data_IF_482392372184
#
_entry.id   IF_482392372184
#
_cell.length_a   1.000
_cell.length_b   1.000
_cell.length_c   1.000
_cell.angle_alpha   90.00
_cell.angle_beta   90.00
_cell.angle_gamma   90.00
#
_symmetry.space_group_name_H-M   'P 1'
#
loop_
_entity.id
_entity.type
_entity.pdbx_description
1 polymer ?
#
# COMPACT_ATOMS: atom_id res chain seq x y z
N UNK A 1 -24.26 28.68 -10.72
CA UNK A 1 -24.16 27.34 -10.23
C UNK A 1 -22.88 27.59 -9.36
N UNK A 2 -22.46 26.70 -8.30
CA UNK A 2 -21.17 26.93 -7.49
C UNK A 2 -19.87 25.60 -8.19
N UNK A 3 -19.09 26.43 -8.10
CA UNK A 3 -18.19 25.36 -8.55
C UNK A 3 -17.95 23.96 -8.60
N UNK A 4 -18.64 23.42 -7.17
CA UNK A 4 -18.47 22.04 -6.63
C UNK A 4 -19.79 21.10 -7.34
N UNK A 5 -20.71 22.11 -7.97
CA UNK A 5 -21.59 21.20 -8.98
C UNK A 5 -21.00 21.19 -10.68
N UNK A 6 -20.02 21.92 -10.79
CA UNK A 6 -19.80 21.80 -12.03
C UNK A 6 -18.78 20.78 -12.26
N UNK A 7 -17.42 20.02 -11.54
CA UNK A 7 -16.77 19.08 -11.28
C UNK A 7 -17.24 18.23 -11.36
N UNK A 8 -18.40 17.65 -10.24
CA UNK A 8 -19.19 16.80 -9.99
C UNK A 8 -19.79 16.08 -11.31
N UNK A 9 -20.50 16.99 -11.81
CA UNK A 9 -21.02 16.57 -13.19
C UNK A 9 -20.27 16.08 -14.32
N UNK A 10 -18.75 16.57 -14.31
CA UNK A 10 -17.74 16.57 -15.20
C UNK A 10 -16.99 14.96 -14.76
N UNK A 11 -17.39 14.76 -13.60
CA UNK A 11 -16.52 13.65 -12.80
C UNK A 11 -17.65 12.26 -13.47
N UNK A 12 -19.13 12.59 -12.92
CA UNK A 12 -19.99 11.91 -13.24
C UNK A 12 -19.84 11.16 -14.66
N UNK A 13 -19.94 12.38 -16.26
CA UNK A 13 -19.86 11.68 -17.10
C UNK A 13 -18.45 11.26 -17.69
N UNK A 14 -17.38 12.33 -17.05
CA UNK A 14 -16.38 11.34 -17.03
C UNK A 14 -15.62 10.16 -16.74
N UNK A 15 -15.52 9.82 -15.15
CA UNK A 15 -15.33 8.90 -14.51
C UNK A 15 -14.13 9.18 -14.43
N UNK A 16 -13.08 10.21 -14.69
CA UNK A 16 -11.55 10.80 -14.60
C UNK A 16 -11.40 11.33 -13.66
N UNK A 17 -11.39 10.68 -12.13
CA UNK A 17 -11.09 11.01 -10.74
C UNK A 17 -9.85 11.24 -10.92
N UNK A 18 -8.56 10.35 -11.40
CA UNK A 18 -7.03 10.82 -11.15
C UNK A 18 -6.70 12.28 -11.83
N UNK A 19 -7.25 12.50 -13.15
CA UNK A 19 -7.06 13.92 -13.95
C UNK A 19 -7.25 14.85 -12.73
N UNK A 20 -9.11 14.97 -12.29
CA UNK A 20 -9.64 16.02 -11.66
C UNK A 20 -8.64 16.18 -10.33
N UNK A 21 -8.39 15.00 -9.36
CA UNK A 21 -6.69 15.09 -8.31
C UNK A 21 -5.96 15.80 -8.65
N UNK A 22 -5.45 15.16 -9.90
CA UNK A 22 -3.72 16.13 -10.35
C UNK A 22 -4.16 17.46 -10.63
N UNK A 23 -5.03 18.19 -10.97
CA UNK A 23 -5.42 19.35 -11.17
C UNK A 23 -5.93 20.31 -10.02
N UNK A 24 -6.43 19.22 -8.93
CA UNK A 24 -6.97 19.66 -7.83
C UNK A 24 -5.55 19.56 -6.24
N UNK A 25 -4.65 19.37 -6.87
CA UNK A 25 -3.60 18.80 -5.86
C UNK A 25 -3.35 19.04 -4.42
N UNK A 26 -3.78 19.96 -4.00
CA UNK A 26 -4.17 20.34 -2.71
C UNK A 26 -5.19 19.86 -1.97
N UNK A 27 -6.69 19.97 -2.46
CA UNK A 27 -7.72 20.14 -1.78
C UNK A 27 -8.75 20.22 -3.15
N UNK A 28 -10.30 19.21 -2.97
CA UNK A 28 -11.01 19.34 -3.78
C UNK A 28 -12.15 19.59 -2.65
N UNK A 29 -12.70 20.29 -2.74
CA UNK A 29 -14.15 20.51 -2.08
C UNK A 29 -15.27 19.21 -1.89
N UNK A 30 -15.57 18.92 -0.90
CA UNK A 30 -16.48 17.82 -1.04
C UNK A 30 -18.04 17.59 -1.65
N UNK A 31 -18.13 16.62 -2.51
CA UNK A 31 -19.60 16.31 -3.09
C UNK A 31 -19.63 14.99 -3.23
N UNK A 32 -20.97 15.01 -4.25
CA UNK A 32 -21.64 13.66 -3.70
C UNK A 32 -22.59 13.34 -5.45
N UNK A 33 -22.68 12.33 -5.59
CA UNK A 33 -23.72 11.89 -6.77
C UNK A 33 -24.02 10.23 -6.57
N UNK A 34 -25.17 9.89 -7.18
CA UNK A 34 -25.63 8.92 -7.05
C UNK A 34 -25.52 8.28 -8.80
N UNK A 35 -24.73 6.88 -8.99
CA UNK A 35 -24.97 6.25 -10.05
C UNK A 35 -26.28 5.45 -10.84
N UNK A 36 -26.63 4.99 -11.68
CA UNK A 36 -27.72 4.66 -11.99
C UNK A 36 -28.63 3.22 -11.54
N UNK A 37 -27.59 2.39 -11.26
CA UNK A 37 -27.85 1.53 -10.07
C UNK A 37 -27.67 1.57 -9.03
N UNK A 38 -27.82 2.76 -7.99
CA UNK A 38 -27.89 3.21 -6.65
C UNK A 38 -26.87 3.20 -5.98
N UNK A 39 -25.60 3.11 -6.61
CA UNK A 39 -24.53 2.95 -6.10
C UNK A 39 -24.42 4.91 -5.71
N UNK A 40 -24.29 4.96 -4.41
CA UNK A 40 -23.56 6.34 -3.94
C UNK A 40 -22.06 6.85 -4.31
N UNK A 41 -21.61 7.85 -4.68
CA UNK A 41 -20.48 8.17 -4.94
C UNK A 41 -20.51 9.66 -3.93
N UNK A 42 -18.99 9.60 -2.83
CA UNK A 42 -18.64 10.68 -2.11
C UNK A 42 -17.38 11.23 -2.44
N UNK A 43 -17.54 11.85 -3.35
CA UNK A 43 -15.80 12.53 -3.18
C UNK A 43 -15.97 13.84 -2.14
N UNK A 44 -14.05 13.05 -0.77
CA UNK A 44 -13.82 13.57 0.17
C UNK A 44 -12.99 14.83 0.11
N UNK A 45 -12.03 14.42 -0.67
CA UNK A 45 -11.14 15.78 -1.23
C UNK A 45 -9.94 14.85 -2.18
N UNK A 46 -9.34 15.66 -2.81
CA UNK A 46 -8.12 15.08 -3.82
C UNK A 46 -7.80 13.88 -3.86
N UNK A 47 -8.03 13.01 -4.47
CA UNK A 47 -7.23 11.98 -4.15
C UNK A 47 -8.43 10.77 -3.19
N UNK A 48 -9.92 11.57 -2.70
CA UNK A 48 -9.96 10.35 -1.93
C UNK A 48 -11.88 10.37 -2.74
N UNK A 49 -12.34 9.32 -2.98
CA UNK A 49 -13.66 9.14 -3.92
C UNK A 49 -14.17 7.65 -2.62
N UNK A 50 -15.44 7.93 -2.17
CA UNK A 50 -15.97 6.57 -1.61
C UNK A 50 -17.04 5.81 -2.33
N UNK A 51 -17.13 5.25 -2.56
CA UNK A 51 -17.90 4.41 -3.18
C UNK A 51 -19.07 3.13 -2.18
N UNK A 52 -19.99 3.52 -2.16
CA UNK A 52 -21.45 2.97 -1.32
C UNK A 52 -22.65 2.32 -2.16
N UNK A 53 -22.30 1.01 -2.75
CA UNK A 53 -24.02 -0.06 -3.36
C UNK A 53 -25.06 0.35 -2.19
N UNK A 54 -26.30 0.27 -2.86
CA UNK A 54 -26.95 0.11 -2.32
C UNK A 54 -27.41 -1.30 -1.46
N UNK A 55 -27.12 -2.29 -1.74
CA UNK A 55 -26.97 -3.57 -1.42
C UNK A 55 -26.28 -3.50 0.18
N UNK A 56 -26.67 -4.28 0.67
CA UNK A 56 -26.02 -4.71 1.89
C UNK A 56 -24.35 -5.72 1.74
N UNK A 57 -23.78 -4.87 2.52
CA UNK A 57 -22.04 -4.78 2.14
C UNK A 57 -21.68 -6.10 3.70
N UNK A 58 -20.33 -7.01 3.56
CA UNK A 58 -19.72 -7.88 3.71
C UNK A 58 -18.61 -7.22 4.44
N UNK A 59 -18.07 -6.20 3.65
CA UNK A 59 -16.50 -6.01 3.55
C UNK A 59 -16.87 -4.02 3.27
N UNK A 60 -15.76 -3.35 4.09
CA UNK A 60 -15.39 -2.57 3.59
C UNK A 60 -13.82 -2.35 3.73
N UNK A 61 -13.79 -1.35 2.14
CA UNK A 61 -12.43 -2.04 1.54
C UNK A 61 -11.95 -0.59 1.04
N UNK A 62 -10.53 -0.42 1.43
CA UNK A 62 -9.64 0.35 1.08
C UNK A 62 -8.52 0.16 0.52
N UNK A 63 -8.78 0.50 -0.90
CA UNK A 63 -7.57 0.71 -1.88
C UNK A 63 -6.67 1.90 -2.02
N UNK A 64 -5.61 1.75 -1.19
CA UNK A 64 -4.90 2.70 -1.64
C UNK A 64 -3.37 2.73 -2.62
N UNK A 65 -3.22 4.02 -3.51
CA UNK A 65 -1.92 3.80 -4.50
C UNK A 65 -1.63 5.48 -4.25
N UNK A 66 -0.40 5.77 -4.60
CA UNK A 66 0.20 6.60 -4.96
C UNK A 66 0.45 7.53 -3.69
N UNK A 67 0.78 6.61 -2.82
CA UNK A 67 1.45 7.05 -1.54
C UNK A 67 3.11 7.56 -1.98
N UNK A 68 3.71 6.88 -2.82
CA UNK A 68 4.90 7.22 -3.68
C UNK A 68 4.09 7.70 -5.01
N UNK A 69 4.12 8.94 -5.61
CA UNK A 69 3.63 9.59 -6.83
C UNK A 69 4.06 8.66 -8.22
N UNK A 70 5.64 8.34 -8.01
CA UNK A 70 6.21 8.07 -8.92
C UNK A 70 6.09 5.96 -9.43
N UNK A 71 5.24 5.78 -8.48
CA UNK A 71 4.86 4.17 -8.00
C UNK A 71 2.88 4.36 -9.34
N UNK A 72 3.32 4.27 -10.45
CA UNK A 72 2.68 5.00 -11.33
C UNK A 72 1.46 3.28 -11.59
N UNK A 73 2.22 1.88 -11.66
CA UNK A 73 0.96 1.03 -12.33
C UNK A 73 -0.27 0.95 -10.92
N UNK A 74 -0.30 1.09 -9.96
CA UNK A 74 -1.21 0.79 -8.82
C UNK A 74 -2.04 1.99 -9.36
N UNK A 75 -1.77 3.26 -9.50
CA UNK A 75 -2.32 4.15 -9.82
C UNK A 75 -3.20 3.98 -11.19
N UNK A 76 -2.71 3.29 -11.99
CA UNK A 76 -3.53 2.79 -13.16
C UNK A 76 -4.12 2.40 -12.84
N UNK A 77 -3.96 0.70 -12.25
CA UNK A 77 -5.13 -0.16 -12.13
C UNK A 77 -6.52 0.89 -10.95
N UNK A 78 -6.67 1.40 -10.27
CA UNK A 78 -7.10 1.94 -9.76
C UNK A 78 -8.29 2.70 -10.47
N UNK A 79 -7.11 3.88 -11.01
CA UNK A 79 -7.84 4.92 -12.13
C UNK A 79 -8.84 3.65 -13.25
N UNK A 80 -8.27 2.78 -13.41
CA UNK A 80 -9.25 1.62 -13.96
C UNK A 80 -10.28 1.27 -14.06
N UNK A 81 -10.54 1.24 -12.34
CA UNK A 81 -11.37 0.53 -11.24
C UNK A 81 -12.44 1.85 -11.25
N UNK A 82 -11.62 2.96 -10.92
CA UNK A 82 -12.83 4.14 -10.70
C UNK A 82 -13.59 4.03 -11.69
N UNK A 83 -13.03 4.14 -12.97
CA UNK A 83 -13.59 4.73 -14.01
C UNK A 83 -15.00 3.44 -14.79
N UNK A 84 -14.21 2.61 -14.22
CA UNK A 84 -15.28 1.54 -14.71
C UNK A 84 -16.45 1.31 -13.85
N UNK A 85 -16.19 1.63 -12.22
CA UNK A 85 -17.28 1.90 -11.15
C UNK A 85 -18.02 3.00 -11.70
N UNK A 86 -18.19 3.63 -12.07
CA UNK A 86 -18.87 5.25 -12.26
C UNK A 86 -19.33 4.81 -13.96
N UNK A 87 -18.41 3.93 -14.89
CA UNK A 87 -19.09 4.43 -15.88
C UNK A 87 -20.34 3.13 -16.14
N UNK A 88 -20.53 1.96 -15.16
CA UNK A 88 -21.94 1.35 -14.65
C UNK A 88 -20.95 0.04 -15.09
N UNK A 89 -19.94 0.17 -15.53
CA UNK A 89 -19.34 -1.60 -16.10
C UNK A 89 -18.99 -2.30 -15.04
N UNK A 90 -18.52 -1.80 -13.82
CA UNK A 90 -18.73 -3.03 -12.66
C UNK A 90 -19.88 -2.02 -12.08
N UNK A 91 -20.58 -3.22 -11.24
CA UNK A 91 -21.51 -3.44 -9.82
C UNK A 91 -20.70 -3.87 -9.22
N UNK A 92 -20.64 -2.88 -7.41
CA UNK A 92 -20.71 -3.19 -6.32
C UNK A 92 -21.35 -4.21 -5.53
N UNK A 93 -20.66 -5.25 -5.27
CA UNK A 93 -21.10 -5.56 -3.93
C UNK A 93 -20.80 -5.28 -2.40
N UNK A 94 -19.30 -4.41 -2.35
CA UNK A 94 -19.26 -3.52 -0.75
C UNK A 94 -18.93 -2.50 -1.29
N UNK A 95 -18.43 -2.20 -0.07
CA UNK A 95 -18.18 -0.34 -0.13
C UNK A 95 -16.37 -0.22 -0.05
N UNK A 96 -16.31 0.67 -0.61
CA UNK A 96 -15.04 1.07 -0.94
C UNK A 96 -14.36 2.59 -1.62
N UNK A 97 -13.37 2.55 -0.60
CA UNK A 97 -12.45 3.44 -0.34
C UNK A 97 -11.61 3.78 -1.33
N UNK A 98 -11.31 4.49 -2.43
CA UNK A 98 -10.01 4.35 -3.22
C UNK A 98 -9.30 5.74 -2.64
N UNK A 99 -8.04 5.79 -2.71
CA UNK A 99 -7.15 6.96 -2.09
C UNK A 99 -5.84 6.77 -3.44
N UNK A 100 -5.72 7.78 -3.24
CA UNK A 100 -4.45 8.72 -4.47
C UNK A 100 -3.70 9.09 -3.37
N UNK A 101 -3.27 8.93 -2.57
CA UNK A 101 -2.10 9.72 -1.22
C UNK A 101 -1.60 10.67 -1.58
N UNK A 102 -0.98 10.83 -2.29
CA UNK A 102 0.03 12.23 -2.66
C UNK A 102 -0.04 12.81 -3.86
N UNK A 103 -1.63 13.41 -4.48
CA UNK A 103 -1.25 13.85 -5.79
C UNK A 103 -0.26 14.75 -6.57
N UNK A 104 0.35 15.72 -5.31
CA UNK A 104 1.62 16.51 -5.63
C UNK A 104 2.66 15.87 -6.29
N UNK A 105 3.14 14.73 -5.62
CA UNK A 105 4.17 13.75 -5.96
C UNK A 105 3.74 13.28 -7.26
N UNK A 106 2.84 12.60 -7.90
CA UNK A 106 2.30 12.15 -8.56
C UNK A 106 2.56 13.31 -10.26
N UNK A 107 2.21 14.53 -9.71
CA UNK A 107 2.15 15.95 -10.81
C UNK A 107 3.76 16.06 -10.83
N UNK A 108 4.66 15.95 -9.83
CA UNK A 108 6.05 16.19 -10.37
C UNK A 108 6.64 14.77 -10.49
N UNK A 109 6.16 13.75 -10.86
CA UNK A 109 7.08 11.86 -10.96
C UNK A 109 7.70 11.76 -10.28
N UNK A 110 7.86 12.15 -8.74
CA UNK A 110 8.78 11.75 -7.64
C UNK A 110 7.91 11.12 -6.97
N UNK A 111 8.66 10.00 -5.74
CA UNK A 111 8.25 9.06 -4.88
C UNK A 111 7.98 10.38 -3.96
N UNK A 112 8.02 12.10 -3.45
CA UNK A 112 7.47 12.45 -2.41
C UNK A 112 7.96 13.94 -2.76
N UNK A 113 7.38 14.67 -2.20
CA UNK A 113 7.74 16.13 -2.05
C UNK A 113 8.63 16.91 -1.54
N UNK A 114 8.95 16.74 -0.10
CA UNK A 114 9.57 17.08 0.92
C UNK A 114 9.59 15.97 1.90
N UNK A 115 8.91 15.00 2.42
CA UNK A 115 9.06 13.50 3.23
C UNK A 115 8.05 12.54 2.53
N UNK A 116 9.06 11.35 2.91
CA UNK A 116 8.17 10.13 2.70
C UNK A 116 7.01 10.12 3.43
N UNK A 117 5.71 10.15 2.78
CA UNK A 117 4.84 10.03 3.29
C UNK A 117 4.11 8.58 3.89
N UNK A 118 5.00 7.36 3.33
CA UNK A 118 4.82 5.91 4.03
C UNK A 118 5.75 5.86 5.62
N UNK A 119 6.19 6.98 6.02
CA UNK A 119 7.07 6.64 7.06
C UNK A 119 6.06 8.08 8.32
N UNK A 120 4.84 8.76 8.50
CA UNK A 120 3.71 9.54 9.00
C UNK A 120 2.95 9.25 9.59
N UNK A 121 2.12 7.91 9.19
CA UNK A 121 1.19 7.13 9.40
C UNK A 121 1.56 6.67 10.89
N UNK A 122 0.23 6.14 11.62
CA UNK A 122 0.32 6.02 13.03
C UNK A 122 0.71 7.06 14.09
N UNK A 123 0.28 8.65 13.42
CA UNK A 123 0.47 9.58 14.63
C UNK A 123 2.03 10.13 14.31
N UNK A 124 3.21 9.55 13.56
CA UNK A 124 4.35 10.48 13.30
C UNK A 124 4.20 11.71 12.73
N UNK A 125 3.21 11.97 11.67
CA UNK A 125 2.75 13.39 11.23
C UNK A 125 2.92 14.28 12.20
N UNK A 126 2.11 14.35 13.45
CA UNK A 126 2.42 14.77 14.44
C UNK A 126 3.64 15.43 15.81
N UNK A 127 4.64 14.36 15.52
CA UNK A 127 6.02 13.63 16.21
C UNK A 127 6.42 15.05 16.76
N UNK A 128 7.17 15.06 18.18
CA UNK A 128 7.29 16.32 18.71
C UNK A 128 8.75 16.81 18.15
N UNK A 129 8.77 18.19 17.78
CA UNK A 129 10.12 18.54 17.44
C UNK A 129 10.17 18.52 15.58
N UNK A 130 8.81 18.31 14.83
CA UNK A 130 9.24 18.36 13.48
C UNK A 130 8.64 19.75 12.72
N UNK A 131 9.26 20.00 12.07
CA UNK A 131 8.33 20.96 10.95
C UNK A 131 7.00 20.74 10.25
N UNK A 132 6.05 21.18 10.40
CA UNK A 132 4.78 20.66 9.78
C UNK A 132 5.27 21.15 8.16
N UNK A 133 4.55 20.05 6.99
CA UNK A 133 4.51 20.43 5.63
C UNK A 133 3.54 19.59 5.69
N UNK A 134 3.77 19.62 3.80
CA UNK A 134 2.58 19.17 3.25
C UNK A 134 1.88 17.83 3.45
N UNK A 135 3.17 16.48 3.06
CA UNK A 135 2.71 15.22 4.04
C UNK A 135 2.13 14.89 4.71
N UNK A 136 2.96 15.84 5.92
CA UNK A 136 2.32 15.40 7.23
C UNK A 136 0.79 15.90 7.28
N UNK A 137 0.26 16.83 6.76
CA UNK A 137 -0.88 17.39 6.85
C UNK A 137 -1.74 16.03 6.06
N UNK A 138 -1.06 15.73 4.46
CA UNK A 138 -1.53 14.44 3.88
C UNK A 138 -2.46 13.05 4.65
N UNK A 139 -0.82 12.84 6.10
CA UNK A 139 -0.98 12.05 6.15
C UNK A 139 -2.07 11.88 7.10
N UNK A 140 -2.46 12.95 8.48
CA UNK A 140 -3.31 13.36 9.29
C UNK A 140 -4.59 13.16 8.78
N UNK A 141 -4.76 14.32 7.11
CA UNK A 141 -6.40 13.67 6.79
C UNK A 141 -6.41 12.38 6.62
N UNK A 142 -5.21 11.73 5.66
CA UNK A 142 -5.72 9.85 5.05
C UNK A 142 -6.28 9.32 6.20
N UNK A 143 -5.21 9.04 7.28
CA UNK A 143 -6.00 9.39 8.28
C UNK A 143 -7.03 8.86 9.29
N UNK A 144 -7.55 10.36 8.85
CA UNK A 144 -9.04 10.53 9.16
C UNK A 144 -9.83 9.83 8.45
N UNK A 145 -9.80 9.95 7.07
CA UNK A 145 -10.45 9.54 5.95
C UNK A 145 -11.05 7.86 6.39
N UNK A 146 -9.90 7.41 6.61
CA UNK A 146 -9.85 5.82 6.69
C UNK A 146 -10.57 5.72 7.88
N UNK A 147 -10.40 6.46 9.02
CA UNK A 147 -11.17 5.98 10.10
C UNK A 147 -12.75 6.24 10.15
N UNK A 148 -12.86 7.44 9.55
CA UNK A 148 -14.50 7.89 8.98
C UNK A 148 -14.99 6.98 8.37
N UNK A 149 -14.47 6.34 7.28
CA UNK A 149 -14.60 4.76 6.27
C UNK A 149 -15.48 3.91 6.73
N UNK A 150 -14.43 3.23 7.85
CA UNK A 150 -14.24 2.19 8.98
C UNK A 150 -15.25 2.41 10.04
N UNK A 151 -15.43 3.39 10.56
CA UNK A 151 -16.24 4.40 11.78
C UNK A 151 -18.34 3.90 11.02
N UNK A 152 -18.44 3.99 9.80
CA UNK A 152 -19.39 4.51 9.30
C UNK A 152 -20.04 2.94 8.80
N UNK A 153 -19.15 1.85 8.43
CA UNK A 153 -19.35 0.58 8.32
C UNK A 153 -20.46 -0.33 8.91
N UNK A 154 -20.65 -1.53 8.74
CA UNK A 154 -21.31 -2.29 10.05
C UNK A 154 -20.88 -2.72 10.83
N UNK A 155 -21.32 -2.94 12.04
CA UNK A 155 -20.56 -3.63 13.41
C UNK A 155 -19.60 -4.54 13.23
N UNK A 156 -20.33 -5.67 11.87
CA UNK A 156 -19.27 -6.81 11.53
C UNK A 156 -18.80 -6.81 10.49
N UNK A 157 -19.01 -6.05 9.57
CA UNK A 157 -18.11 -5.85 8.12
C UNK A 157 -16.28 -5.99 8.79
N UNK A 158 -16.21 -6.91 7.44
CA UNK A 158 -14.47 -7.16 7.51
C UNK A 158 -14.21 -5.65 7.07
N UNK A 159 -12.76 -5.18 7.57
CA UNK A 159 -12.19 -4.57 7.31
C UNK A 159 -11.03 -4.57 6.92
N UNK A 160 -11.02 -4.07 5.53
CA UNK A 160 -9.92 -4.54 4.88
C UNK A 160 -8.92 -3.46 3.86
N UNK A 161 -8.16 -3.00 4.31
CA UNK A 161 -6.89 -2.35 3.91
C UNK A 161 -5.23 -2.58 2.56
N UNK A 162 -5.58 -2.37 1.60
CA UNK A 162 -4.65 -3.01 0.16
C UNK A 162 -4.11 -2.04 -0.19
N UNK A 163 -2.55 -1.50 0.54
CA UNK A 163 -1.81 -0.20 0.31
C UNK A 163 -0.63 -0.67 -1.09
N UNK A 164 -1.19 -0.25 -2.54
CA UNK A 164 -0.81 -0.65 -3.27
C UNK A 164 0.30 0.03 -3.67
N UNK A 165 1.74 -0.27 -3.88
CA UNK A 165 2.69 0.35 -4.41
C UNK A 165 3.40 -0.61 -5.43
N UNK A 166 4.75 -0.20 -6.03
CA UNK A 166 6.42 -0.69 -6.77
C UNK A 166 7.19 -0.59 -6.47
N UNK A 167 8.15 -0.94 -6.29
CA UNK A 167 9.52 -1.20 -5.63
C UNK A 167 10.40 -0.69 -6.73
N UNK A 168 11.24 0.17 -6.39
CA UNK A 168 11.84 1.19 -6.78
C UNK A 168 13.26 0.07 -7.66
N UNK A 169 13.87 -0.66 -6.28
CA UNK A 169 14.78 -1.91 -6.62
C UNK A 169 14.26 -2.90 -7.19
N UNK A 170 14.61 -3.88 -8.15
CA UNK A 170 14.41 -5.13 -9.13
C UNK A 170 14.33 -6.06 -7.53
N UNK A 171 14.15 -6.98 -8.07
CA UNK A 171 13.50 -8.24 -6.59
C UNK A 171 13.50 -9.60 -7.15
N UNK A 172 14.50 -10.38 -6.59
CA UNK A 172 14.43 -11.82 -6.91
C UNK A 172 12.82 -12.39 -6.91
N UNK A 173 12.50 -11.95 -6.04
CA UNK A 173 10.60 -12.05 -6.46
C UNK A 173 9.70 -10.91 -6.46
N UNK A 174 9.51 -11.09 -7.91
CA UNK A 174 9.16 -9.65 -8.11
C UNK A 174 7.67 -8.87 -8.26
N UNK A 175 7.00 -9.46 -7.01
CA UNK A 175 5.77 -9.59 -6.67
C UNK A 175 5.98 -9.68 -5.31
N UNK A 176 5.73 -8.75 -4.13
CA UNK A 176 5.32 -9.42 -2.44
C UNK A 176 5.07 -8.55 -1.62
N UNK A 177 4.38 -8.93 -0.50
CA UNK A 177 3.86 -7.82 0.46
C UNK A 177 3.97 -8.30 1.64
N UNK A 178 4.15 -7.18 1.96
CA UNK A 178 4.35 -7.02 3.79
C UNK A 178 3.44 -6.81 4.55
N UNK A 179 3.05 -7.90 4.99
CA UNK A 179 2.32 -8.31 6.40
C UNK A 179 2.52 -7.53 7.89
N UNK A 180 1.51 -6.57 7.95
CA UNK A 180 2.25 -5.32 9.17
C UNK A 180 2.16 -6.46 10.27
N UNK A 181 2.81 -5.84 11.47
CA UNK A 181 3.12 -6.66 12.97
C UNK A 181 1.61 -6.29 13.41
N UNK A 182 1.34 -8.08 14.01
CA UNK A 182 0.03 -8.37 13.98
C UNK A 182 -0.03 -8.10 15.82
N UNK A 183 0.74 -7.59 16.37
CA UNK A 183 0.86 -7.87 18.13
C UNK A 183 0.70 -8.70 18.65
N UNK A 184 0.71 -10.39 17.94
CA UNK A 184 0.34 -11.49 18.59
C UNK A 184 -0.71 -12.45 17.85
N UNK A 185 -1.15 -11.34 17.38
CA UNK A 185 -2.67 -11.59 16.55
C UNK A 185 -2.28 -12.91 15.57
N UNK A 186 -2.59 -14.02 15.31
CA UNK A 186 -2.63 -14.81 14.04
C UNK A 186 -2.63 -13.87 12.80
N UNK A 187 -1.96 -14.88 11.77
CA UNK A 187 -1.60 -14.52 10.48
C UNK A 187 -2.88 -15.21 9.74
N UNK A 188 -3.58 -14.64 8.88
CA UNK A 188 -4.78 -15.31 8.22
C UNK A 188 -4.43 -16.01 6.60
N UNK A 189 -5.17 -17.55 6.85
CA UNK A 189 -4.89 -17.89 5.66
C UNK A 189 -5.48 -17.67 4.35
N UNK A 190 -6.87 -16.86 4.85
CA UNK A 190 -7.76 -16.47 3.86
C UNK A 190 -6.99 -15.23 3.36
N UNK A 191 -6.08 -14.43 3.61
CA UNK A 191 -5.17 -13.57 3.52
C UNK A 191 -4.28 -13.56 2.56
N UNK A 192 -3.49 -14.65 2.87
CA UNK A 192 -2.75 -15.28 1.97
C UNK A 192 -2.92 -15.81 0.66
N UNK A 193 -4.22 -16.75 0.44
CA UNK A 193 -5.20 -16.96 -0.95
C UNK A 193 -5.11 -15.77 -1.52
N UNK A 194 -5.84 -14.52 -1.07
CA UNK A 194 -5.92 -13.20 -1.40
C UNK A 194 -4.39 -13.20 -2.30
N UNK A 195 -3.72 -12.98 -1.59
CA UNK A 195 -2.51 -12.14 -2.09
C UNK A 195 -1.91 -13.33 -3.53
N UNK A 196 -2.29 -14.76 -3.23
CA UNK A 196 -2.03 -15.91 -3.88
C UNK A 196 -2.74 -15.15 -5.50
N UNK A 197 -4.08 -14.58 -5.17
CA UNK A 197 -4.59 -15.12 -6.15
C UNK A 197 -4.46 -13.44 -7.40
N UNK A 198 -3.68 -12.50 -6.49
CA UNK A 198 -3.35 -11.40 -7.07
C UNK A 198 -1.98 -11.89 -7.64
N UNK A 199 -1.24 -13.12 -7.88
CA UNK A 199 -0.11 -13.10 -8.38
C UNK A 199 1.26 -12.79 -7.22
N UNK A 200 1.02 -12.60 -5.67
CA UNK A 200 1.70 -12.45 -4.62
C UNK A 200 1.84 -13.52 -4.35
N UNK A 201 2.94 -14.20 -4.34
CA UNK A 201 3.27 -15.17 -3.23
C UNK A 201 4.18 -15.42 -2.09
N UNK A 202 5.05 -14.46 -2.38
CA UNK A 202 6.04 -13.91 -1.19
C UNK A 202 5.89 -12.95 -0.54
N UNK A 203 5.86 -13.56 0.84
CA UNK A 203 4.98 -12.34 2.05
C UNK A 203 5.94 -12.19 3.19
N UNK A 204 6.37 -10.98 3.60
CA UNK A 204 7.35 -10.37 4.31
C UNK A 204 6.68 -10.27 5.65
N UNK A 205 6.59 -10.97 6.92
CA UNK A 205 6.45 -10.88 8.04
C UNK A 205 6.79 -9.49 8.96
N UNK A 206 5.81 -8.94 9.13
CA UNK A 206 7.27 -7.55 10.09
C UNK A 206 6.91 -8.15 11.87
N UNK A 207 7.77 -7.67 12.38
CA UNK A 207 8.09 -8.30 13.88
C UNK A 207 7.95 -7.01 15.08
N UNK A 208 8.04 -5.71 13.74
CA UNK A 208 7.69 -4.69 14.95
C UNK A 208 6.70 -3.51 14.84
N UNK A 209 6.30 -2.34 15.45
CA UNK A 209 5.08 -1.52 15.11
C UNK A 209 6.18 -0.73 13.55
N UNK A 210 5.34 0.03 12.91
CA UNK A 210 5.89 0.50 11.75
C UNK A 210 4.82 1.99 11.43
N UNK A 211 5.43 2.62 10.71
CA UNK A 211 4.79 3.57 10.11
C UNK A 211 4.05 4.35 8.82
N UNK A 212 3.68 2.74 8.90
CA UNK A 212 3.49 2.64 7.14
C UNK A 212 2.16 3.01 7.46
N UNK A 213 1.26 3.05 6.01
CA UNK A 213 -0.22 3.45 6.14
C UNK A 213 -1.15 2.21 6.22
N UNK A 214 -0.75 0.99 5.57
CA UNK A 214 -0.73 -0.62 5.82
C UNK A 214 -1.15 -0.89 7.49
N UNK A 215 -0.08 -0.43 8.27
CA UNK A 215 0.51 -0.74 9.75
C UNK A 215 -0.38 0.12 10.38
N UNK A 216 -0.68 1.32 10.16
CA UNK A 216 -2.10 2.07 10.60
C UNK A 216 -3.51 1.40 10.67
N UNK A 217 -3.94 1.29 9.12
CA UNK A 217 -5.02 0.68 9.25
C UNK A 217 -5.58 -1.00 9.87
N UNK A 218 -4.10 -2.02 9.93
CA UNK A 218 -4.10 -3.23 10.77
C UNK A 218 -4.36 -2.68 12.10
N UNK A 219 -3.47 -2.17 12.58
CA UNK A 219 -2.92 -1.08 14.41
C UNK A 219 -4.70 -0.41 14.87
N UNK A 220 -4.66 0.13 14.42
CA UNK A 220 -5.86 1.08 14.78
C UNK A 220 -7.30 0.78 14.68
N UNK A 221 -7.94 -0.05 13.22
CA UNK A 221 -9.19 -0.56 13.04
C UNK A 221 -9.07 -2.35 13.26
N UNK A 222 -7.79 -2.80 13.10
CA UNK A 222 -7.72 -3.87 13.09
C UNK A 222 -8.02 -4.66 11.48
N UNK A 223 -8.04 -3.99 10.32
CA UNK A 223 -8.24 -4.02 9.44
C UNK A 223 -7.51 -5.53 9.04
N UNK A 224 -7.57 -6.06 8.17
CA UNK A 224 -6.58 -7.11 7.09
C UNK A 224 -5.89 -6.35 5.84
N UNK A 225 -4.80 -6.21 6.97
CA UNK A 225 -3.70 -5.45 5.37
C UNK A 225 -2.34 -5.53 4.62
N UNK A 226 -2.01 -4.88 3.73
CA UNK A 226 -1.09 -5.32 3.54
C UNK A 226 -0.63 -3.86 3.20
N UNK A 227 0.90 -3.52 2.73
CA UNK A 227 2.20 -2.83 1.23
C UNK A 227 2.06 -4.12 0.65
N UNK A 228 1.61 -3.75 -0.67
CA UNK A 228 1.71 -4.91 -1.90
C UNK A 228 2.59 -4.36 -3.40
N UNK A 229 3.83 -4.67 -3.22
CA UNK A 229 4.18 -4.92 -4.12
C UNK A 229 4.14 -5.42 -5.42
N UNK A 230 4.05 -4.63 -6.68
CA UNK A 230 3.27 -5.27 -7.65
C UNK A 230 4.29 -5.38 -8.85
N UNK A 231 5.76 -5.04 -8.71
CA UNK A 231 6.47 -5.02 -9.53
C UNK A 231 7.90 -3.47 -9.38
N UNK A 232 8.65 -3.69 -10.23
CA UNK A 232 9.03 -2.38 -10.76
C UNK A 232 8.73 -0.96 -10.92
N UNK A 233 9.04 0.32 -10.33
CA UNK A 233 8.39 1.66 -11.04
C UNK A 233 8.92 1.60 -12.57
N UNK A 234 8.14 2.13 -13.20
CA UNK A 234 7.82 2.82 -14.53
C UNK A 234 7.18 4.03 -14.51
N UNK A 235 7.20 4.83 -15.47
CA UNK A 235 6.31 6.06 -15.75
C UNK A 235 4.84 5.36 -16.80
N UNK A 236 4.22 6.48 -16.38
CA UNK A 236 2.75 6.49 -16.77
C UNK A 236 2.56 6.06 -18.35
N UNK A 237 1.82 4.92 -18.56
CA UNK A 237 1.72 4.26 -20.00
C UNK A 237 3.16 3.62 -19.94
N UNK A 238 3.92 3.24 -19.83
CA UNK A 238 4.51 2.37 -19.69
C UNK A 238 4.96 1.30 -19.05
N UNK A 239 3.94 0.74 -17.99
CA UNK A 239 3.55 -0.15 -17.50
C UNK A 239 3.12 -1.11 -18.54
N UNK A 240 3.78 -2.41 -18.33
CA UNK A 240 2.68 -3.64 -19.00
C UNK A 240 1.94 -4.32 -18.35
N UNK A 241 0.55 -3.16 -18.33
CA UNK A 241 -0.43 -3.79 -17.48
C UNK A 241 -1.04 -5.51 -17.41
N UNK A 242 -0.41 -6.07 -18.57
CA UNK A 242 -0.55 -7.25 -18.78
C UNK A 242 0.07 -8.37 -17.14
N UNK A 243 1.21 -7.80 -16.68
CA UNK A 243 1.10 -8.12 -15.63
C UNK A 243 0.62 -8.13 -14.48
N UNK A 244 0.04 -7.01 -14.31
CA UNK A 244 -1.01 -6.92 -13.73
C UNK A 244 -2.54 -7.51 -13.14
N UNK A 245 -2.88 -7.99 -14.61
CA UNK A 245 -3.60 -8.59 -14.90
C UNK A 245 -4.36 -9.51 -13.71
N UNK A 246 -3.83 -10.62 -12.84
CA UNK A 246 -3.97 -11.07 -12.32
C UNK A 246 -4.41 -10.16 -10.59
N UNK A 247 -3.35 -9.30 -10.56
CA UNK A 247 -4.06 -8.32 -9.19
C UNK A 247 -5.36 -7.82 -9.51
N UNK A 248 -5.45 -6.90 -10.64
CA UNK A 248 -6.75 -6.09 -11.31
C UNK A 248 -8.02 -7.08 -11.32
N UNK A 249 -7.55 -8.75 -11.50
CA UNK A 249 -8.97 -9.04 -11.59
C UNK A 249 -9.70 -9.56 -10.42
N UNK A 250 -8.69 -10.14 -9.33
CA UNK A 250 -8.57 -10.39 -7.97
C UNK A 250 -9.16 -9.48 -7.50
N UNK A 251 -9.19 -8.19 -7.36
CA UNK A 251 -9.58 -6.82 -6.97
C UNK A 251 -10.88 -6.36 -7.67
N UNK A 252 -11.24 -6.59 -8.51
CA UNK A 252 -12.65 -6.74 -9.48
C UNK A 252 -13.71 -7.70 -8.32
N UNK A 253 -13.25 -8.74 -7.66
CA UNK A 253 -13.57 -9.98 -8.00
C UNK A 253 -14.22 -9.82 -6.36
N UNK A 254 -13.11 -9.12 -5.67
CA UNK A 254 -13.00 -8.63 -4.13
C UNK A 254 -14.13 -7.62 -3.78
N UNK A 255 -13.94 -6.09 -5.16
CA UNK A 255 -15.44 -5.20 -4.61
C UNK A 255 -16.46 -5.69 -5.42
N UNK A 256 -16.59 -6.37 -6.14
CA UNK A 256 -18.16 -7.25 -7.01
C UNK A 256 -18.49 -7.91 -6.48
N UNK A 257 -18.02 -8.67 -5.31
CA UNK A 257 -18.36 -10.20 -5.03
C UNK A 257 -18.92 -10.39 -4.02
N UNK A 258 -19.76 -11.08 -3.14
CA UNK A 258 -20.19 -11.26 -1.78
C UNK A 258 -18.84 -12.00 -1.49
N UNK A 259 -18.21 -13.22 -1.56
CA UNK A 259 -18.02 -14.14 -1.56
C UNK A 259 -16.94 -14.58 -2.81
N UNK A 260 -15.85 -14.45 -2.49
CA UNK A 260 -14.53 -14.67 -3.78
C UNK A 260 -14.41 -16.28 -3.30
N UNK A 261 -14.27 -16.83 -3.87
CA UNK A 261 -13.83 -18.20 -4.33
C UNK A 261 -12.11 -18.20 -4.49
N UNK A 262 -11.07 -18.33 -3.69
CA UNK A 262 -9.79 -18.40 -3.88
C UNK A 262 -9.46 -19.92 -4.04
N UNK A 263 -8.05 -20.14 -4.31
CA UNK A 263 -7.74 -21.33 -4.49
C UNK A 263 -7.54 -22.11 -2.85
N UNK A 264 -7.99 -23.38 -2.74
CA UNK A 264 -7.72 -23.84 -1.16
C UNK A 264 -6.08 -23.76 -1.10
N UNK A 265 -5.90 -23.42 0.22
CA UNK A 265 -4.64 -23.15 0.94
C UNK A 265 -3.44 -24.24 0.75
N UNK A 266 -2.23 -23.98 0.22
CA UNK A 266 -1.50 -25.10 0.04
C UNK A 266 -0.26 -24.21 0.73
N UNK A 267 0.42 -24.65 1.95
CA UNK A 267 1.83 -24.17 2.06
C UNK A 267 3.15 -23.69 0.85
N UNK A 268 3.38 -24.85 0.44
CA UNK A 268 4.24 -25.00 -0.75
C UNK A 268 3.99 -23.89 -2.07
N UNK A 269 2.67 -22.84 -1.85
CA UNK A 269 2.43 -22.10 -2.71
C UNK A 269 2.90 -20.70 -2.49
N UNK A 270 3.77 -20.65 -1.24
CA UNK A 270 3.89 -19.62 -0.73
C UNK A 270 5.52 -19.37 -0.39
N UNK A 271 6.65 -18.44 -0.64
CA UNK A 271 7.68 -18.14 0.06
C UNK A 271 7.28 -16.87 0.91
N UNK A 272 7.87 -17.60 2.31
CA UNK A 272 7.28 -16.54 3.50
C UNK A 272 8.82 -16.46 4.63
N UNK A 273 8.70 -14.85 4.59
CA UNK A 273 9.57 -14.37 4.76
C UNK A 273 9.97 -13.54 6.58
N UNK A 274 10.51 -13.82 6.93
CA UNK A 274 10.42 -13.02 8.69
C UNK A 274 11.56 -11.94 8.95
N UNK A 275 11.28 -11.29 9.30
CA UNK A 275 11.94 -9.33 9.66
C UNK A 275 13.28 -10.37 10.60
N UNK A 276 14.40 -9.96 10.14
CA UNK A 276 15.14 -10.67 11.09
C UNK A 276 15.88 -9.69 11.89
N UNK A 277 16.26 -8.67 11.12
CA UNK A 277 16.92 -7.24 11.85
C UNK A 277 16.32 -6.36 10.89
N UNK A 278 16.26 -4.90 11.93
CA UNK A 278 16.69 -3.61 11.10
C UNK A 278 17.90 -3.05 11.39
N UNK A 279 18.81 -2.45 10.27
CA UNK A 279 19.94 -1.78 10.15
C UNK A 279 19.66 -0.26 10.09
N UNK A 280 19.77 1.04 10.89
CA UNK A 280 19.29 1.78 11.04
C UNK A 280 21.26 2.45 10.57
N UNK A 281 21.26 3.85 9.59
CA UNK A 281 21.84 4.65 9.73
C UNK A 281 22.18 5.89 10.63
N UNK A 282 23.07 5.08 11.52
CA UNK A 282 23.71 6.46 12.08
C UNK A 282 25.09 7.69 12.65
N UNK A 283 26.00 7.02 11.54
CA UNK A 283 26.64 7.64 11.32
C UNK A 283 26.97 7.97 9.89
N UNK A 284 27.16 9.05 9.26
CA UNK A 284 27.79 9.88 7.85
C UNK A 284 28.54 8.64 6.75
N UNK A 285 29.11 8.04 7.42
CA UNK A 285 29.99 7.31 6.62
C UNK A 285 29.39 5.79 6.32
N UNK A 286 28.22 5.77 6.30
CA UNK A 286 27.05 4.48 6.15
C UNK A 286 27.44 3.86 4.57
N UNK A 287 27.62 2.52 4.76
CA UNK A 287 27.57 2.17 3.83
C UNK A 287 27.47 0.94 3.21
N UNK A 288 26.86 0.14 2.44
CA UNK A 288 26.71 -1.01 1.60
C UNK A 288 28.18 -2.18 1.26
N UNK A 289 28.47 -3.42 1.44
CA UNK A 289 29.46 -3.48 0.15
C UNK A 289 29.22 -4.41 -0.84
N UNK A 290 27.74 -3.89 -1.12
CA UNK A 290 27.54 -4.74 -2.23
C UNK A 290 26.86 -3.67 -3.41
N UNK A 291 26.82 -3.89 -4.10
CA UNK A 291 26.54 -2.95 -5.50
C UNK A 291 24.92 -1.95 -5.47
N UNK A 292 24.61 -1.11 -5.83
CA UNK A 292 23.51 -0.71 -5.83
C UNK A 292 22.51 -0.55 -6.27
N UNK A 293 22.56 -1.76 -7.33
CA UNK A 293 21.37 -2.64 -8.10
C UNK A 293 21.12 -3.87 -7.12
N UNK A 294 21.75 -4.04 -6.15
CA UNK A 294 21.57 -5.35 -5.63
C UNK A 294 20.32 -5.11 -5.49
N UNK A 295 19.73 -6.56 -5.80
CA UNK A 295 17.57 -6.70 -5.64
C UNK A 295 17.43 -7.41 -3.98
N UNK A 296 16.28 -6.95 -4.16
CA UNK A 296 15.65 -7.53 -2.68
C UNK A 296 15.49 -9.32 -2.60
N UNK A 297 15.59 -9.41 -1.43
CA UNK A 297 15.95 -10.74 -1.20
C UNK A 297 17.27 -11.11 -1.33
N UNK A 298 18.07 -10.98 -1.91
CA UNK A 298 19.92 -11.42 -1.90
C UNK A 298 20.12 -11.42 -0.87
N UNK A 299 20.15 -13.13 -0.49
CA UNK A 299 20.89 -13.79 0.48
C UNK A 299 22.50 -13.70 0.43
N UNK A 300 22.91 -13.40 1.60
CA UNK A 300 24.32 -13.86 2.23
C UNK A 300 24.81 -15.03 2.79
N UNK A 301 25.46 -15.60 2.62
CA UNK A 301 26.27 -16.65 3.99
C UNK A 301 26.53 -16.06 5.24
N UNK A 302 26.44 -16.87 5.92
CA UNK A 302 26.84 -16.82 7.76
C UNK A 302 28.34 -16.09 7.49
N UNK A 303 27.99 -14.98 8.54
CA UNK A 303 29.86 -14.15 8.33
C UNK A 303 30.21 -13.41 7.21
N UNK A 304 29.43 -12.68 6.22
CA UNK A 304 28.99 -12.17 5.30
C UNK A 304 28.75 -10.46 5.89
N UNK A 305 29.95 -9.38 5.32
CA UNK A 305 29.82 -8.27 5.52
C UNK A 305 28.07 -7.93 5.22
N UNK A 306 27.21 -7.03 5.66
CA UNK A 306 25.80 -6.77 5.22
C UNK A 306 26.00 -5.31 5.10
N UNK A 307 26.54 -4.32 5.95
CA UNK A 307 26.45 -3.03 6.01
C UNK A 307 28.08 -2.73 7.13
N UNK A 308 28.57 -1.35 6.72
CA UNK A 308 29.08 -0.64 7.67
C UNK A 308 28.52 1.17 8.13
N UNK A 309 28.84 1.03 9.37
CA UNK A 309 28.28 2.60 9.83
C UNK A 309 29.29 2.72 11.11
N UNK A 310 29.97 3.52 10.32
CA UNK A 310 31.15 4.19 11.06
C UNK A 310 31.98 3.00 11.45
N UNK A 311 33.09 2.73 12.81
CA UNK A 311 33.06 1.49 13.11
C UNK A 311 32.17 0.17 13.25
N UNK A 312 31.25 0.14 13.14
CA UNK A 312 30.60 -1.01 13.10
C UNK A 312 30.26 -1.66 12.15
N UNK A 313 30.32 -2.65 12.05
CA UNK A 313 30.49 -3.62 11.16
C UNK A 313 29.32 -4.65 11.59
N UNK A 314 28.02 -4.82 10.00
CA UNK A 314 26.94 -5.80 10.69
C UNK A 314 27.44 -7.00 9.75
N UNK A 315 27.15 -8.26 9.90
CA UNK A 315 27.56 -9.65 9.06
C UNK A 315 26.06 -10.17 9.22
N UNK A 316 25.86 -11.12 8.34
CA UNK A 316 25.05 -12.18 8.61
C UNK A 316 25.29 -13.21 9.58
N UNK A 317 24.16 -13.21 10.07
CA UNK A 317 23.92 -14.29 11.47
C UNK A 317 23.70 -15.56 11.32
N UNK A 318 23.32 -15.78 10.20
CA UNK A 318 22.81 -17.49 9.50
C UNK A 318 22.58 -17.23 7.91
N UNK A 319 23.35 -18.14 7.78
CA UNK A 319 23.28 -18.49 5.96
C UNK A 319 21.56 -18.31 5.38
N UNK A 320 21.86 -17.51 4.51
CA UNK A 320 20.49 -16.94 3.78
C UNK A 320 19.85 -15.73 4.19
N UNK A 321 20.52 -15.30 4.74
CA UNK A 321 20.03 -14.03 5.79
C UNK A 321 20.01 -12.81 4.35
N UNK A 322 18.95 -12.61 4.12
CA UNK A 322 18.76 -12.13 2.81
C UNK A 322 18.21 -10.31 3.07
N UNK A 323 18.54 -9.70 2.33
CA UNK A 323 18.39 -8.05 2.48
C UNK A 323 17.26 -7.51 1.79
N UNK A 324 16.44 -6.84 2.38
CA UNK A 324 15.36 -5.90 1.57
C UNK A 324 15.29 -4.40 1.96
N UNK A 325 14.72 -3.61 1.30
CA UNK A 325 14.83 -1.96 0.79
C UNK A 325 15.74 -1.59 1.33
N UNK A 326 16.93 -1.81 0.58
CA UNK A 326 18.99 -1.39 0.72
C UNK A 326 18.57 0.14 0.52
N UNK A 327 18.93 1.04 1.25
CA UNK A 327 18.77 2.40 1.03
C UNK A 327 20.11 3.03 1.96
N UNK A 328 21.15 3.35 1.31
CA UNK A 328 22.56 3.90 2.16
C UNK A 328 22.17 5.59 2.22
N UNK A 329 20.89 6.27 1.72
CA UNK A 329 20.94 7.27 1.41
C UNK A 329 20.33 8.05 2.33
N UNK A 330 19.11 6.95 3.31
CA UNK A 330 18.30 7.52 4.30
C UNK A 330 19.17 8.69 5.15
N UNK A 331 18.30 9.39 5.90
CA UNK A 331 18.75 10.50 6.59
C UNK A 331 18.97 9.97 8.12
N UNK A 332 19.92 10.01 8.87
CA UNK A 332 20.23 9.95 10.11
C UNK A 332 19.30 9.46 10.92
N UNK A 333 19.54 8.21 11.72
CA UNK A 333 18.58 8.06 12.16
C UNK A 333 17.92 6.71 11.65
N UNK A 334 17.30 7.03 10.47
CA UNK A 334 16.53 6.28 9.78
C UNK A 334 16.93 4.75 9.54
N UNK A 335 15.89 3.76 8.83
CA UNK A 335 16.26 2.36 8.83
C UNK A 335 17.25 2.72 6.94
N UNK A 336 18.19 2.06 7.24
CA UNK A 336 18.92 1.65 5.74
C UNK A 336 18.83 0.64 4.98
N UNK A 337 18.29 -0.53 5.81
CA UNK A 337 18.48 -1.89 5.67
C UNK A 337 17.15 -2.61 6.77
N UNK A 338 16.69 -3.28 6.03
CA UNK A 338 15.91 -4.65 6.60
C UNK A 338 16.46 -5.65 6.63
N UNK A 339 17.21 -6.78 7.27
CA UNK A 339 17.12 -8.24 6.73
C UNK A 339 16.01 -9.40 7.41
N UNK A 340 15.80 -10.31 6.28
CA UNK A 340 14.96 -11.49 6.73
C UNK A 340 15.26 -12.60 6.88
N UNK A 341 14.68 -13.51 7.07
CA UNK A 341 15.30 -14.95 7.05
C UNK A 341 13.64 -15.77 6.36
N UNK A 342 13.86 -16.97 5.88
CA UNK A 342 12.63 -17.85 5.61
C UNK A 342 12.14 -18.15 6.64
N UNK A 343 10.51 -18.36 6.87
CA UNK A 343 9.56 -18.15 7.53
C UNK A 343 8.53 -19.61 6.91
N UNK A 344 8.71 -20.75 7.73
CA UNK A 344 7.58 -21.81 7.79
C UNK A 344 6.25 -21.51 7.94
N UNK A 345 5.40 -21.85 7.55
CA UNK A 345 3.98 -22.15 8.07
C UNK A 345 3.53 -22.87 9.54
N UNK A 346 3.55 -22.30 10.51
CA UNK A 346 2.78 -22.89 11.71
C UNK A 346 1.30 -22.52 12.00
N UNK A 347 1.28 -22.96 13.36
CA UNK A 347 0.34 -22.88 14.46
C UNK A 347 -0.01 -21.72 14.40
N UNK A 348 0.71 -20.29 14.28
CA UNK A 348 0.53 -19.06 14.35
C UNK A 348 -0.37 -18.43 12.39
N UNK A 349 -0.12 -19.34 12.01
CA UNK A 349 -1.44 -19.15 10.42
C UNK A 349 -2.97 -20.01 10.86
N UNK A 350 -4.27 -19.37 10.69
CA UNK A 350 -5.45 -19.53 11.20
C UNK A 350 -6.37 -19.89 9.91
#
# INVERSE_FOLDING_TARGET
MSATSDYIEQLHISGDFLTLSRENEWHLDPGEFTLSNGTKVNVHDTGVIEFQPQVTTSKDIVLSSAIHGNETAPIEICDELIKSIIKGKLALAQRVLFIYGNPQSINIGKRFVEENLNRLFNGHHTADGVTMNNERVRAAKLEHYVSDFFARGEANSARCHYDLHTAIRGSKNDKFAVYPFLHGKPWKKSQLQFLLSCGVNTVLMMKSAATTFSYYSSYVHGADSFTVELGQVKPFGENDMSRFAKTKDTLIALITQNEVNYKQFNADDFELFSVHRSINRTEQDFSFPFSDDAVNFTGFAKGELLAKNGQTCYYADVDGEAIIFPNADVALGQRALLTVVPLEINENFK
#
